data_IF_012882592921
#
_entry.id   IF_012882592921
#
_cell.length_a   1.000
_cell.length_b   1.000
_cell.length_c   1.000
_cell.angle_alpha   90.00
_cell.angle_beta   90.00
_cell.angle_gamma   90.00
#
_symmetry.space_group_name_H-M   'P 1'
#
loop_
_entity.id
_entity.type
_entity.pdbx_description
1 polymer ?
#
# COMPACT_ATOMS: atom_id res chain seq x y z
N UNK A 1 -1.77 5.63 3.74
CA UNK A 1 -1.37 4.32 2.65
C UNK A 1 -1.40 3.19 3.27
N UNK A 2 -1.14 2.99 4.84
CA UNK A 2 -1.13 1.84 5.80
C UNK A 2 -0.71 2.29 7.43
N UNK A 3 -1.06 1.70 7.92
CA UNK A 3 -0.90 1.66 9.57
C UNK A 3 -0.66 0.47 10.53
N UNK A 4 0.02 0.43 11.40
CA UNK A 4 0.51 -0.34 12.56
C UNK A 4 -0.67 -0.72 13.40
N UNK A 5 -1.91 -0.66 13.60
CA UNK A 5 -2.68 -0.90 14.41
C UNK A 5 -2.30 -1.27 15.46
N UNK A 6 -1.62 -2.76 15.80
CA UNK A 6 -0.98 -2.95 16.59
C UNK A 6 0.61 -3.06 17.05
N UNK A 7 1.39 -2.43 17.69
CA UNK A 7 2.66 -2.13 17.60
C UNK A 7 3.25 -3.29 18.24
N UNK A 8 4.11 -4.03 18.01
CA UNK A 8 4.55 -5.59 18.00
C UNK A 8 4.15 -6.45 17.20
N UNK A 9 3.37 -6.42 16.48
CA UNK A 9 2.23 -7.34 15.06
C UNK A 9 3.76 -6.96 13.92
N UNK A 10 3.93 -8.06 13.41
CA UNK A 10 4.32 -8.16 11.63
C UNK A 10 3.56 -7.55 10.80
N UNK A 11 2.16 -6.99 10.79
CA UNK A 11 0.96 -6.55 9.81
C UNK A 11 1.10 -5.00 10.22
N UNK A 12 0.41 -4.07 8.74
CA UNK A 12 0.08 -3.00 8.34
C UNK A 12 -1.78 -3.16 8.11
N UNK A 13 -2.51 -2.30 8.83
CA UNK A 13 -3.49 -2.43 7.99
C UNK A 13 -3.31 -1.34 7.09
N UNK A 14 -4.36 -1.31 5.92
CA UNK A 14 -4.49 -1.06 4.55
C UNK A 14 -5.37 -0.10 4.63
N UNK A 15 -4.73 1.75 4.13
CA UNK A 15 -5.49 2.48 4.08
C UNK A 15 -5.28 3.23 3.32
N UNK A 16 -6.28 4.60 2.68
CA UNK A 16 -6.30 5.30 1.61
C UNK A 16 -4.91 6.23 1.47
N UNK A 17 -4.41 6.00 0.20
CA UNK A 17 -2.91 6.71 0.53
C UNK A 17 -3.28 8.41 0.11
N UNK A 18 -2.35 9.05 0.54
CA UNK A 18 -3.08 11.01 0.55
C UNK A 18 -1.66 11.53 -0.56
N UNK A 19 -0.51 10.59 -1.37
CA UNK A 19 0.71 10.87 -2.12
C UNK A 19 0.15 10.48 -3.33
N UNK A 20 0.44 11.00 -4.01
CA UNK A 20 0.54 10.45 -5.58
C UNK A 20 1.93 9.22 -5.44
N UNK A 21 2.61 9.85 -5.44
CA UNK A 21 4.46 8.94 -5.20
C UNK A 21 5.45 9.01 -3.74
N UNK A 22 5.45 8.33 -3.22
CA UNK A 22 6.60 8.48 -2.15
C UNK A 22 7.70 7.43 -2.16
N UNK A 23 9.06 7.61 -2.14
CA UNK A 23 10.09 6.64 -1.90
C UNK A 23 10.70 6.62 -0.18
N UNK A 24 10.50 5.44 0.75
CA UNK A 24 10.76 4.79 1.63
C UNK A 24 12.32 4.53 1.76
N UNK A 25 13.30 5.14 2.47
CA UNK A 25 14.53 4.74 2.07
C UNK A 25 14.52 3.98 3.09
N UNK A 26 14.89 2.59 3.26
CA UNK A 26 15.07 1.39 4.48
C UNK A 26 16.51 1.48 5.10
N UNK A 27 16.66 1.18 6.00
CA UNK A 27 17.82 0.88 7.20
C UNK A 27 18.68 -0.29 6.50
N UNK A 28 18.27 -0.84 5.91
CA UNK A 28 18.68 -2.27 5.24
C UNK A 28 19.10 -1.70 4.04
N UNK A 29 19.03 -0.38 3.46
CA UNK A 29 19.81 -0.23 1.96
C UNK A 29 18.51 -0.24 1.05
N UNK A 30 17.45 -1.15 1.46
CA UNK A 30 16.15 -1.26 0.09
C UNK A 30 15.50 -0.08 0.25
N UNK A 31 14.38 -0.03 -0.82
CA UNK A 31 14.05 1.53 -1.30
C UNK A 31 12.86 0.99 -1.62
N UNK A 32 11.43 1.07 -0.65
CA UNK A 32 10.30 0.55 -1.17
C UNK A 32 9.27 2.08 -1.76
N UNK A 33 9.17 2.26 -2.91
CA UNK A 33 8.70 3.17 -3.59
C UNK A 33 6.87 2.81 -3.41
N UNK A 34 6.05 4.09 -3.47
CA UNK A 34 4.58 3.66 -3.07
C UNK A 34 4.55 4.66 -4.53
N UNK A 35 3.63 3.89 -5.34
CA UNK A 35 3.09 4.77 -6.23
C UNK A 35 1.66 4.28 -6.33
N UNK A 36 1.13 5.58 -6.88
CA UNK A 36 -1.11 5.63 -6.68
C UNK A 36 -1.30 6.06 -7.70
N UNK A 37 -1.96 5.18 -8.84
CA UNK A 37 -2.69 6.04 -9.70
C UNK A 37 -4.01 6.76 -9.65
N UNK A 38 -4.55 7.29 -9.72
CA UNK A 38 -6.01 7.50 -9.91
C UNK A 38 -5.82 8.84 -7.87
N UNK A 39 -4.88 8.91 -7.74
CA UNK A 39 -5.02 9.62 -6.53
C UNK A 39 -6.16 11.16 -6.86
N UNK A 40 -6.85 11.54 -5.78
CA UNK A 40 -7.22 12.60 -5.82
C UNK A 40 -8.60 12.07 -4.34
N UNK A 41 -8.91 14.07 -4.56
CA UNK A 41 -10.16 14.12 -3.34
C UNK A 41 -11.63 13.22 -3.41
N UNK A 42 -11.79 12.83 -5.00
CA UNK A 42 -12.99 11.97 -5.54
C UNK A 42 -12.60 10.63 -5.64
N UNK A 43 -11.21 10.07 -5.55
CA UNK A 43 -10.60 8.74 -5.67
C UNK A 43 -10.40 8.13 -4.34
N UNK A 44 -10.99 7.86 -3.16
CA UNK A 44 -11.23 7.57 -2.11
C UNK A 44 -10.88 5.86 -1.85
N UNK A 45 -11.27 5.53 -2.39
CA UNK A 45 -11.43 4.06 -2.54
C UNK A 45 -10.57 3.11 -3.40
N UNK A 46 -9.85 2.58 -2.54
CA UNK A 46 -8.70 1.24 -2.93
C UNK A 46 -9.50 0.09 -3.95
N UNK A 47 -9.23 0.39 -5.24
CA UNK A 47 -9.83 -0.63 -6.11
C UNK A 47 -8.95 -2.15 -6.11
N UNK A 48 -7.69 -1.78 -6.11
CA UNK A 48 -6.43 -2.82 -6.33
C UNK A 48 -5.27 -2.21 -5.76
N UNK A 49 -4.57 -3.40 -5.03
CA UNK A 49 -2.98 -3.38 -4.66
C UNK A 49 -2.22 -4.28 -5.34
N UNK A 50 -0.64 -3.99 -5.58
CA UNK A 50 -0.49 -4.94 -6.01
C UNK A 50 1.12 -4.20 -4.93
N UNK A 51 2.09 -5.39 -4.63
CA UNK A 51 3.80 -5.46 -4.07
C UNK A 51 4.26 -6.30 -5.21
N UNK A 52 5.10 -5.17 -6.18
CA UNK A 52 6.04 -6.26 -6.56
C UNK A 52 5.53 -6.97 -7.78
N UNK A 53 4.30 -6.55 -8.53
CA UNK A 53 3.21 -6.91 -9.64
C UNK A 53 2.29 -7.96 -8.87
N UNK A 54 2.36 -8.61 -7.85
CA UNK A 54 1.72 -9.41 -7.25
C UNK A 54 0.80 -8.86 -6.57
N UNK A 55 -0.52 -9.17 -6.79
CA UNK A 55 -2.06 -8.22 -6.26
C UNK A 55 -1.88 -9.01 -4.94
N UNK A 56 -2.43 -8.27 -3.45
CA UNK A 56 -2.52 -7.93 -2.45
C UNK A 56 -3.88 -8.21 -2.19
N UNK A 57 -4.76 -9.56 -1.60
CA UNK A 57 -5.78 -9.45 -1.43
C UNK A 57 -6.47 -9.63 0.43
N UNK A 58 -5.45 -9.17 0.68
CA UNK A 58 -5.42 -9.20 2.18
C UNK A 58 -5.58 -7.87 2.68
N UNK A 59 -6.43 -7.42 3.78
CA UNK A 59 -6.82 -5.48 4.09
C UNK A 59 -5.45 -5.09 4.93
N UNK A 60 -4.21 -5.94 4.85
CA UNK A 60 -3.03 -5.60 5.26
C UNK A 60 -1.45 -5.96 4.69
N UNK A 61 -0.76 -5.72 4.89
CA UNK A 61 0.75 -5.81 4.45
C UNK A 61 1.66 -6.08 5.52
N UNK A 62 2.22 -7.32 4.76
CA UNK A 62 3.41 -8.35 6.16
C UNK A 62 4.56 -7.11 6.07
N UNK A 63 5.26 -6.78 7.03
CA UNK A 63 6.60 -6.06 7.35
C UNK A 63 7.37 -6.62 6.44
N UNK A 64 7.99 -7.66 6.63
CA UNK A 64 8.76 -8.58 5.69
C UNK A 64 8.29 -8.23 4.34
N UNK A 65 7.45 -8.49 3.88
CA UNK A 65 7.50 -7.80 2.14
C UNK A 65 7.74 -6.62 1.94
N UNK A 66 6.95 -5.61 2.76
CA UNK A 66 7.82 -4.13 2.58
C UNK A 66 9.18 -3.74 2.74
N UNK A 67 9.94 -4.67 4.44
CA UNK A 67 11.62 -4.24 3.92
C UNK A 67 12.04 -4.94 3.04
N UNK A 68 11.75 -6.08 2.03
CA UNK A 68 12.09 -6.72 0.87
C UNK A 68 12.24 -5.55 -0.41
N UNK A 69 10.97 -4.60 -0.04
CA UNK A 69 11.17 -3.00 -0.85
C UNK A 69 10.76 -3.64 -2.54
N UNK A 70 11.26 -2.63 -2.97
CA UNK A 70 10.44 -2.62 -4.78
C UNK A 70 9.58 -1.86 -4.95
N UNK A 71 8.57 -1.72 -5.46
CA UNK A 71 7.22 -0.92 -5.80
C UNK A 71 5.65 -1.82 -4.96
N UNK A 72 4.99 -1.20 -3.91
CA UNK A 72 3.89 -0.85 -3.97
C UNK A 72 3.02 0.15 -4.57
N UNK A 73 2.12 -0.66 -5.45
CA UNK A 73 1.62 0.22 -6.34
C UNK A 73 -0.59 0.19 -5.89
N UNK A 74 -0.80 1.22 -5.63
CA UNK A 74 -1.96 1.32 -5.36
C UNK A 74 -2.55 1.84 -6.67
N UNK A 75 -4.10 1.31 -6.80
CA UNK A 75 -5.24 1.86 -7.96
C UNK A 75 -5.99 2.49 -7.24
N UNK A 76 -7.21 3.81 -7.60
CA UNK A 76 -7.80 4.65 -6.76
C UNK A 76 -8.82 4.53 -7.80
N UNK A 77 -9.93 4.93 -6.67
CA UNK A 77 -11.20 4.87 -7.81
C UNK A 77 -12.14 5.49 -6.62
N UNK A 78 -13.25 6.09 -7.47
CA UNK A 78 -14.55 6.86 -6.52
C UNK A 78 -15.37 6.07 -6.14
N UNK A 79 -15.38 4.65 -6.63
CA UNK A 79 -16.59 3.79 -6.40
C UNK A 79 -16.08 2.96 -5.48
N UNK A 80 -17.54 2.49 -4.16
CA UNK A 80 -16.79 1.68 -3.06
C UNK A 80 -16.04 0.04 -4.00
N UNK A 81 -15.18 -0.18 -3.50
CA UNK A 81 -14.82 -1.83 -3.85
C UNK A 81 -14.22 -2.75 -2.87
N UNK A 82 -14.66 -4.37 -3.18
CA UNK A 82 -14.32 -5.13 -2.48
C UNK A 82 -12.68 -5.31 -2.84
N UNK A 83 -11.42 -4.90 -2.22
CA UNK A 83 -10.07 -5.12 -3.44
C UNK A 83 -9.69 -6.00 -2.43
N UNK A 84 -10.22 -6.89 -1.25
CA UNK A 84 -10.18 -7.93 -0.24
C UNK A 84 -10.71 -9.48 -0.95
N UNK A 85 -10.39 -9.93 -1.24
CA UNK A 85 -11.09 -11.54 -1.57
C UNK A 85 -10.23 -12.96 -1.10
#
# INVERSE_FOLDING_TARGET
>A
GFYPIAPGSDVYAIGSPAVEDAVLKLENGNSLHVYVKNQGDKNVFVKKIKLNGKEIKEPFLHHKDLTEGGTLEFEMTNKQTNAYK
#
